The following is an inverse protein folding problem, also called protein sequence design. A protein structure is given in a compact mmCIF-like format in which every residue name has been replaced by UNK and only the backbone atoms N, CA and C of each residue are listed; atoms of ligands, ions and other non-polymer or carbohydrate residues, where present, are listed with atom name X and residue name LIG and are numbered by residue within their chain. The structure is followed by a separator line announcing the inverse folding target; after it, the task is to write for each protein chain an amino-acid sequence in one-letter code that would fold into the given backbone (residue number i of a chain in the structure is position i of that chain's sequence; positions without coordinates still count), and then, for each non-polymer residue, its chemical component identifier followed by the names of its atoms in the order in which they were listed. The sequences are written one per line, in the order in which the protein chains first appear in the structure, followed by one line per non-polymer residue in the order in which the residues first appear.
data_IF_939144420999
#
_entry.id   IF_939144420999
#
_cell.length_a   1.000
_cell.length_b   1.000
_cell.length_c   1.000
_cell.angle_alpha   90.00
_cell.angle_beta   90.00
_cell.angle_gamma   90.00
#
_symmetry.space_group_name_H-M   'P 1'
#
loop_
_entity.id
_entity.type
_entity.pdbx_description
1 polymer ?
#
# COMPACT_ATOMS: atom_id res chain seq x y z
N UNK A 1 36.97 16.81 -42.59
CA UNK A 1 37.29 15.31 -41.80
C UNK A 1 37.52 15.18 -40.25
N UNK A 2 36.68 15.72 -39.30
CA UNK A 2 36.79 15.25 -38.28
C UNK A 2 36.06 15.80 -37.37
N UNK A 3 34.37 15.66 -37.37
CA UNK A 3 33.34 15.55 -36.61
C UNK A 3 32.76 14.64 -36.67
N UNK A 4 32.98 13.17 -36.12
CA UNK A 4 31.95 11.86 -35.62
C UNK A 4 33.10 11.71 -34.56
N UNK A 5 32.50 11.04 -33.15
CA UNK A 5 32.84 10.19 -32.47
C UNK A 5 32.62 10.90 -30.79
N UNK A 6 31.85 11.59 -30.38
CA UNK A 6 31.89 11.40 -29.28
C UNK A 6 30.24 11.60 -29.19
N UNK A 7 29.45 10.80 -29.24
CA UNK A 7 27.63 10.22 -28.97
C UNK A 7 28.14 8.91 -28.54
N UNK A 8 28.59 8.41 -27.34
CA UNK A 8 28.60 7.34 -26.65
C UNK A 8 28.89 7.33 -25.27
N UNK A 9 27.72 6.85 -24.78
CA UNK A 9 28.35 6.35 -23.21
C UNK A 9 27.84 7.55 -22.29
N UNK A 10 26.73 7.77 -21.67
CA UNK A 10 26.29 8.02 -20.67
C UNK A 10 25.26 7.11 -20.48
N UNK A 11 25.76 5.86 -19.59
CA UNK A 11 24.77 4.89 -19.32
C UNK A 11 23.43 5.40 -18.96
N UNK A 12 22.29 5.21 -19.41
CA UNK A 12 21.03 5.45 -18.79
C UNK A 12 20.81 5.64 -17.29
N UNK A 13 20.28 6.21 -16.81
CA UNK A 13 20.40 6.50 -15.33
C UNK A 13 19.91 5.47 -14.55
N UNK A 14 18.93 4.35 -14.92
CA UNK A 14 18.27 3.38 -14.52
C UNK A 14 19.88 2.17 -14.46
N UNK A 15 20.55 2.39 -15.74
CA UNK A 15 21.75 1.59 -14.93
C UNK A 15 22.75 2.12 -14.50
N UNK A 16 22.46 3.28 -14.26
CA UNK A 16 23.60 4.00 -13.34
C UNK A 16 22.91 3.88 -11.44
N UNK A 17 22.05 3.92 -11.14
CA UNK A 17 21.09 3.42 -10.44
C UNK A 17 21.16 1.72 -9.69
N UNK A 18 21.25 0.96 -10.42
CA UNK A 18 20.89 -0.29 -10.81
C UNK A 18 22.87 -1.06 -10.28
N UNK A 19 24.10 -0.03 -11.02
CA UNK A 19 25.31 -0.45 -10.33
C UNK A 19 25.50 0.07 -9.06
N UNK A 20 24.80 1.13 -9.06
CA UNK A 20 24.96 1.94 -7.27
C UNK A 20 24.47 1.04 -6.50
N UNK A 21 23.08 0.49 -6.80
CA UNK A 21 22.70 -0.53 -5.73
C UNK A 21 23.77 -1.60 -5.40
N UNK A 22 24.15 -2.32 -6.42
CA UNK A 22 25.38 -3.52 -6.06
C UNK A 22 26.00 -3.06 -5.18
N UNK A 23 26.78 -1.90 -5.29
CA UNK A 23 27.61 -1.53 -4.29
C UNK A 23 27.45 -1.24 -3.09
N UNK A 24 26.26 -0.89 -2.45
CA UNK A 24 25.75 -0.67 -1.35
C UNK A 24 25.79 -2.07 -0.27
N UNK A 25 26.59 -1.85 1.17
CA UNK A 25 26.76 -3.04 1.99
C UNK A 25 24.84 -3.75 2.39
N UNK A 26 24.27 -3.13 2.36
CA UNK A 26 23.17 -2.92 2.98
C UNK A 26 21.99 -2.27 2.48
N UNK A 27 20.83 -3.17 1.79
CA UNK A 27 19.75 -2.86 1.15
C UNK A 27 17.94 -2.82 1.28
N UNK A 28 17.15 -2.39 1.89
CA UNK A 28 15.82 -3.04 2.20
C UNK A 28 14.74 -2.41 0.99
N UNK A 29 14.30 -3.38 0.30
CA UNK A 29 13.22 -2.62 -0.57
C UNK A 29 11.80 -2.89 0.44
N UNK A 30 11.01 -1.97 0.00
CA UNK A 30 9.65 -2.55 0.40
C UNK A 30 8.42 -2.31 -1.01
N UNK A 31 8.52 -3.44 -1.20
CA UNK A 31 6.76 -3.01 -2.13
C UNK A 31 5.54 -2.91 -1.95
N UNK A 32 5.09 -1.65 -2.64
CA UNK A 32 3.99 -1.56 -2.20
C UNK A 32 2.55 -1.87 -3.02
N UNK A 33 1.82 -2.50 -2.57
CA UNK A 33 0.64 -2.78 -3.74
C UNK A 33 -0.23 -2.59 -3.02
N UNK A 34 -1.34 -2.63 -3.92
CA UNK A 34 -3.14 -2.79 -3.62
C UNK A 34 -4.01 -3.43 -3.88
N UNK A 35 -4.81 -3.91 -4.98
CA UNK A 35 -5.45 -4.93 -5.57
C UNK A 35 -4.71 -5.66 -6.05
N UNK A 36 -5.21 -7.19 -6.42
CA UNK A 36 -4.90 -8.43 -7.25
C UNK A 36 -6.18 -8.58 -8.18
N UNK A 37 -5.67 -9.26 -8.86
CA UNK A 37 -6.46 -10.12 -10.12
C UNK A 37 -5.58 -11.16 -10.75
N UNK A 38 -6.59 -12.34 -10.57
CA UNK A 38 -5.97 -13.11 -11.44
C UNK A 38 -6.45 -13.30 -12.97
N UNK A 39 -5.30 -13.12 -13.76
CA UNK A 39 -5.21 -12.86 -15.14
C UNK A 39 -4.81 -14.39 -15.75
N UNK A 40 -5.17 -15.63 -15.03
CA UNK A 40 -5.76 -16.85 -15.76
C UNK A 40 -7.14 -17.02 -16.39
N UNK A 41 -7.69 -15.98 -15.55
CA UNK A 41 -9.11 -15.45 -16.19
C UNK A 41 -9.40 -14.27 -16.95
N UNK A 42 -10.12 -14.43 -17.97
CA UNK A 42 -10.37 -13.19 -18.52
C UNK A 42 -10.66 -12.07 -18.55
N UNK A 43 -10.64 -11.98 -16.37
CA UNK A 43 -11.78 -11.15 -16.41
C UNK A 43 -10.37 -9.86 -16.08
N UNK A 44 -9.84 -8.87 -16.53
CA UNK A 44 -9.43 -7.33 -15.93
C UNK A 44 -10.74 -6.70 -14.94
N UNK A 45 -10.06 -5.72 -13.94
CA UNK A 45 -11.05 -5.22 -12.72
C UNK A 45 -11.75 -4.02 -13.69
N UNK A 46 -13.02 -4.30 -14.00
CA UNK A 46 -13.98 -3.28 -14.66
C UNK A 46 -15.04 -2.19 -13.63
N UNK A 47 -14.61 -2.82 -12.50
CA UNK A 47 -15.31 -2.36 -11.45
C UNK A 47 -14.22 -1.09 -10.35
N UNK A 48 -13.63 -1.20 -10.49
CA UNK A 48 -11.83 -0.42 -9.51
C UNK A 48 -11.06 -0.06 -11.00
N UNK A 49 -10.18 0.99 -10.26
CA UNK A 49 -9.32 1.37 -11.00
C UNK A 49 -8.12 0.42 -11.69
N UNK A 50 -7.83 0.39 -12.73
CA UNK A 50 -6.73 -0.80 -12.86
C UNK A 50 -5.31 -0.43 -12.59
N UNK A 51 -5.28 1.12 -12.69
CA UNK A 51 -4.39 1.68 -12.00
C UNK A 51 -3.28 0.69 -10.82
N UNK A 52 -4.75 0.58 -9.39
CA UNK A 52 -3.79 0.31 -8.49
C UNK A 52 -4.09 -1.59 -8.58
N UNK A 53 -4.28 -1.98 -9.59
CA UNK A 53 -4.27 -3.76 -9.55
C UNK A 53 -3.54 -3.63 -10.25
N UNK A 54 -2.95 -5.21 -9.90
CA UNK A 54 -1.68 -5.66 -10.48
C UNK A 54 -2.37 -7.20 -10.77
N UNK A 55 -2.04 -7.98 -11.95
CA UNK A 55 -2.14 -9.49 -12.02
C UNK A 55 -0.85 -10.40 -11.04
N UNK A 56 -1.56 -11.09 -10.80
CA UNK A 56 -1.07 -11.78 -9.85
C UNK A 56 -0.11 -12.85 -10.61
N UNK A 57 -0.24 -13.08 -11.70
CA UNK A 57 1.57 -13.12 -12.65
C UNK A 57 2.09 -12.42 -12.60
N UNK A 58 2.39 -11.17 -11.97
CA UNK A 58 3.51 -9.85 -12.08
C UNK A 58 3.81 -10.15 -11.03
N UNK A 59 2.45 -10.26 -9.63
CA UNK A 59 3.69 -10.60 -8.98
C UNK A 59 4.09 -11.38 -8.56
N UNK A 60 4.13 -12.78 -8.59
CA UNK A 60 5.11 -13.73 -8.65
C UNK A 60 6.41 -13.77 -9.86
N UNK A 61 6.29 -12.91 -10.69
CA UNK A 61 7.75 -12.73 -11.59
C UNK A 61 7.82 -12.24 -10.28
N UNK A 62 7.79 -11.22 -10.39
CA UNK A 62 8.54 -9.84 -9.25
C UNK A 62 9.17 -10.43 -8.14
N UNK A 63 8.10 -11.28 -7.27
CA UNK A 63 8.94 -12.05 -6.07
C UNK A 63 9.81 -13.07 -6.36
N UNK A 64 9.48 -13.75 -7.73
CA UNK A 64 10.62 -15.04 -8.30
C UNK A 64 12.01 -14.29 -8.44
N UNK A 65 11.96 -13.02 -9.27
CA UNK A 65 12.94 -12.22 -9.41
C UNK A 65 14.10 -11.87 -8.42
N UNK A 66 13.42 -11.23 -7.51
CA UNK A 66 13.69 -10.62 -6.18
C UNK A 66 14.41 -11.59 -5.42
N UNK A 67 14.50 -12.79 -5.53
CA UNK A 67 14.84 -14.39 -4.73
C UNK A 67 15.74 -14.33 -5.34
N UNK A 68 15.87 -14.73 -6.90
CA UNK A 68 16.84 -14.79 -7.68
C UNK A 68 17.67 -13.85 -7.67
N UNK A 69 17.39 -12.65 -7.32
CA UNK A 69 18.84 -11.41 -7.06
C UNK A 69 19.49 -11.80 -5.89
N UNK A 70 18.65 -12.69 -4.91
CA UNK A 70 19.42 -12.95 -3.62
C UNK A 70 18.58 -11.52 -2.24
N UNK A 71 17.57 -11.56 -2.55
CA UNK A 71 17.00 -10.68 -2.00
C UNK A 71 16.20 -11.81 -0.81
N UNK A 72 16.36 -11.38 0.43
CA UNK A 72 15.40 -12.30 1.75
C UNK A 72 14.62 -11.26 2.03
N UNK A 73 13.25 -11.99 1.80
CA UNK A 73 12.26 -11.42 2.32
C UNK A 73 11.88 -11.73 4.16
N UNK A 74 11.51 -10.59 4.72
CA UNK A 74 11.44 -10.20 5.68
C UNK A 74 10.18 -10.42 6.32
N UNK A 75 10.05 -11.08 7.86
CA UNK A 75 8.64 -10.14 8.39
C UNK A 75 8.68 -8.77 8.26
N UNK A 76 7.85 -8.58 8.58
CA UNK A 76 7.50 -6.91 9.27
C UNK A 76 7.92 -7.00 10.55
N UNK A 77 7.22 -7.62 10.85
CA UNK A 77 8.47 -7.03 12.64
C UNK A 77 10.09 -7.17 12.80
N UNK A 78 10.50 -7.89 11.51
CA UNK A 78 12.42 -7.40 11.51
C UNK A 78 12.42 -6.13 10.71
N UNK A 79 11.62 -5.36 10.14
CA UNK A 79 12.14 -4.16 9.62
C UNK A 79 13.30 -3.49 10.18
N UNK A 80 12.75 -3.45 11.49
CA UNK A 80 13.93 -2.53 12.19
C UNK A 80 15.17 -3.49 12.61
N UNK A 81 14.77 -4.70 12.48
CA UNK A 81 16.16 -5.56 12.79
C UNK A 81 17.22 -5.73 11.72
N UNK A 82 16.72 -5.25 10.95
CA UNK A 82 17.37 -5.25 9.33
C UNK A 82 18.08 -4.51 9.18
N UNK A 83 17.79 -3.17 9.89
CA UNK A 83 18.73 -2.08 9.23
C UNK A 83 19.86 -2.04 10.17
N UNK A 84 20.67 -1.66 8.95
CA UNK A 84 22.25 -1.25 9.02
C UNK A 84 22.78 -2.94 8.85
N UNK A 85 22.03 -4.08 8.96
CA UNK A 85 22.89 -5.22 8.66
C UNK A 85 23.29 -5.78 6.94
N UNK A 86 24.44 -6.40 7.06
CA UNK A 86 24.82 -6.29 5.59
C UNK A 86 24.27 -7.29 5.12
N UNK A 87 23.42 -6.88 3.12
CA UNK A 87 22.40 -8.48 2.86
C UNK A 87 21.16 -7.56 1.80
N UNK A 88 20.89 -7.94 1.25
CA UNK A 88 20.06 -7.65 0.44
C UNK A 88 18.26 -8.10 1.06
N UNK A 89 17.44 -6.94 1.40
CA UNK A 89 16.30 -7.57 2.18
C UNK A 89 14.80 -6.87 1.52
N UNK A 90 13.69 -7.69 1.36
CA UNK A 90 12.69 -7.16 0.60
C UNK A 90 11.22 -7.47 1.38
N UNK A 91 11.20 -6.16 1.92
CA UNK A 91 9.32 -6.88 2.61
C UNK A 91 8.69 -6.56 1.22
N UNK A 92 7.13 -7.28 1.38
CA UNK A 92 6.03 -6.81 0.44
C UNK A 92 5.09 -6.42 1.81
N UNK A 93 4.05 -4.87 1.02
CA UNK A 93 3.13 -4.82 1.41
C UNK A 93 2.01 -4.70 1.03
N UNK A 94 0.95 -4.25 1.44
CA UNK A 94 -0.37 -4.32 0.51
C UNK A 94 -1.65 -3.19 1.43
N UNK A 95 -1.87 -2.31 0.57
CA UNK A 95 -2.83 -1.10 1.06
C UNK A 95 -4.14 -1.74 0.83
N UNK A 96 -5.03 -0.91 1.47
CA UNK A 96 -6.69 -0.84 1.85
C UNK A 96 -7.42 -1.88 2.31
N UNK A 97 -6.96 -3.10 2.41
CA UNK A 97 -7.66 -4.83 2.77
C UNK A 97 -8.40 -4.92 1.46
N UNK A 98 -8.50 -5.11 0.22
CA UNK A 98 -9.40 -5.23 -0.41
C UNK A 98 -9.79 -6.95 -0.58
N UNK A 99 -10.40 -7.30 -0.81
CA UNK A 99 -11.29 -8.80 -0.27
C UNK A 99 -9.78 -9.36 -1.43
N UNK A 100 -9.83 -9.15 -2.79
CA UNK A 100 -8.76 -9.61 -3.22
C UNK A 100 -7.20 -9.91 -3.15
N UNK A 101 -7.29 -9.49 -2.00
CA UNK A 101 -5.39 -9.67 -1.57
C UNK A 101 -5.56 -10.95 -1.14
N UNK A 102 -6.79 -11.91 -0.46
CA UNK A 102 -6.60 -13.07 -0.29
C UNK A 102 -6.22 -13.68 -1.26
N UNK A 103 -6.25 -13.91 -2.80
CA UNK A 103 -5.34 -14.43 -3.99
C UNK A 103 -3.68 -14.22 -3.98
N UNK A 104 -3.54 -13.49 -2.78
CA UNK A 104 -1.92 -13.50 -2.63
C UNK A 104 -1.75 -14.88 -1.88
N UNK A 105 -2.46 -15.39 -1.28
CA UNK A 105 -2.41 -16.39 -0.21
C UNK A 105 -1.58 -17.53 -0.26
N UNK A 106 -2.09 -18.09 -1.57
CA UNK A 106 -1.24 -19.86 -1.85
C UNK A 106 0.07 -19.65 -2.69
N UNK A 107 0.19 -18.02 -2.90
CA UNK A 107 1.28 -17.47 -3.65
C UNK A 107 2.45 -17.29 -3.02
N UNK A 108 1.72 -16.57 -1.38
CA UNK A 108 3.10 -16.32 -0.19
C UNK A 108 3.40 -17.85 0.14
N UNK A 109 2.54 -18.48 0.40
CA UNK A 109 2.95 -20.31 0.92
C UNK A 109 3.15 -20.76 0.13
N UNK A 110 3.27 -20.92 -1.07
CA UNK A 110 4.22 -21.14 -2.27
C UNK A 110 5.52 -20.68 -2.09
N UNK A 111 5.75 -19.44 -2.49
CA UNK A 111 7.37 -18.91 -1.88
C UNK A 111 7.83 -19.00 -0.69
N UNK A 112 7.10 -19.09 0.05
CA UNK A 112 7.48 -18.66 1.37
C UNK A 112 7.87 -17.33 1.88
N UNK A 113 7.13 -16.22 1.64
CA UNK A 113 7.13 -15.27 1.70
C UNK A 113 6.28 -14.40 2.72
N UNK A 114 6.43 -13.44 3.57
CA UNK A 114 5.91 -12.61 4.45
C UNK A 114 5.38 -11.89 3.82
N UNK A 115 4.25 -11.20 4.35
CA UNK A 115 3.47 -9.78 3.86
C UNK A 115 2.43 -9.28 4.82
N UNK A 116 2.87 -7.60 4.98
CA UNK A 116 1.68 -6.93 5.55
C UNK A 116 0.73 -6.63 4.98
N UNK A 117 -0.36 -6.32 5.31
CA UNK A 117 -1.71 -6.05 4.73
C UNK A 117 -2.54 -5.10 5.75
N UNK A 118 -2.05 -3.62 5.25
CA UNK A 118 -2.97 -2.46 5.81
C UNK A 118 -3.89 -2.10 5.71
N UNK A 119 -4.65 -2.10 6.16
CA UNK A 119 -6.44 -2.52 6.44
C UNK A 119 -7.31 -0.74 6.79
N UNK A 120 -8.14 -0.49 5.92
CA UNK A 120 -9.06 0.57 6.73
C UNK A 120 -9.99 -0.27 7.08
N UNK A 121 -10.32 0.02 8.67
CA UNK A 121 -11.14 -0.53 9.23
C UNK A 121 -12.67 -0.23 8.97
N UNK A 122 -13.26 1.17 9.12
CA UNK A 122 -14.49 1.50 8.77
C UNK A 122 -15.13 0.58 7.08
N UNK A 123 -14.05 0.39 6.32
CA UNK A 123 -14.78 -0.40 4.78
C UNK A 123 -15.10 -1.69 5.47
N UNK A 124 -14.24 -2.33 6.26
CA UNK A 124 -14.05 -3.61 6.64
C UNK A 124 -15.74 -4.20 7.42
N UNK A 125 -15.80 -3.17 8.69
CA UNK A 125 -16.85 -3.06 9.53
C UNK A 125 -18.38 -3.03 8.70
N UNK A 126 -18.17 -1.81 7.71
CA UNK A 126 -19.67 -1.64 6.89
C UNK A 126 -19.58 -2.40 5.91
N UNK A 127 -19.16 -3.00 5.40
CA UNK A 127 -18.65 -3.36 3.81
C UNK A 127 -19.30 -2.28 2.76
N UNK A 128 -18.91 -1.16 2.47
CA UNK A 128 -18.93 -0.28 1.35
C UNK A 128 -17.53 -0.28 0.93
N UNK A 129 -18.08 -0.02 -0.58
CA UNK A 129 -16.78 -0.05 -1.37
C UNK A 129 -15.75 1.13 -1.38
N UNK A 130 -14.35 1.10 -1.50
CA UNK A 130 -13.81 2.39 -1.58
C UNK A 130 -14.40 3.56 -2.63
N UNK A 131 -14.64 4.76 -2.17
CA UNK A 131 -14.76 6.11 -2.92
C UNK A 131 -14.70 6.17 -4.05
N UNK A 132 -12.72 5.56 -4.12
CA UNK A 132 -12.20 6.23 -5.47
C UNK A 132 -12.88 5.17 -6.58
N UNK A 133 -13.13 3.94 -5.92
CA UNK A 133 -13.38 3.04 -7.00
C UNK A 133 -15.14 3.00 -7.02
N UNK A 134 -15.72 3.60 -6.37
CA UNK A 134 -17.34 4.09 -7.08
C UNK A 134 -17.35 4.99 -8.04
N UNK A 135 -16.20 6.06 -7.28
CA UNK A 135 -16.41 7.44 -8.71
C UNK A 135 -15.82 7.08 -9.96
N UNK A 136 -15.15 5.69 -9.78
CA UNK A 136 -14.45 5.42 -11.21
C UNK A 136 -15.59 4.55 -11.74
N UNK A 137 -15.90 3.80 -11.17
CA UNK A 137 -17.05 2.82 -11.82
C UNK A 137 -18.55 3.34 -12.40
N UNK A 138 -18.75 4.80 -11.68
CA UNK A 138 -19.95 5.63 -11.68
C UNK A 138 -19.81 6.06 -13.09
N UNK A 139 -18.60 6.93 -13.08
CA UNK A 139 -18.16 8.07 -13.87
C UNK A 139 -18.07 7.44 -15.16
N UNK A 140 -17.35 6.02 -15.30
CA UNK A 140 -16.65 5.09 -16.19
C UNK A 140 -18.23 4.90 -17.26
N UNK A 141 -19.26 4.29 -16.11
CA UNK A 141 -20.49 4.17 -16.69
C UNK A 141 -21.22 5.30 -17.34
N UNK A 142 -21.00 6.37 -17.01
CA UNK A 142 -21.32 7.34 -18.09
C UNK A 142 -20.80 8.22 -18.98
N UNK A 143 -19.39 7.08 -19.47
CA UNK A 143 -18.25 7.97 -20.55
C UNK A 143 -17.73 8.86 -20.44
N UNK A 144 -17.24 9.33 -18.69
CA UNK A 144 -16.63 10.27 -18.56
C UNK A 144 -15.40 9.99 -18.64
N UNK A 145 -14.54 10.70 -19.05
CA UNK A 145 -12.76 10.79 -19.29
C UNK A 145 -11.83 10.72 -18.04
N UNK A 146 -11.18 9.41 -18.38
CA UNK A 146 -10.03 9.07 -17.31
C UNK A 146 -9.50 10.65 -16.91
N UNK A 147 -9.24 11.51 -17.58
CA UNK A 147 -9.14 13.14 -17.08
C UNK A 147 -9.80 13.76 -16.19
N UNK A 148 -11.01 13.31 -16.51
CA UNK A 148 -11.91 13.93 -15.67
C UNK A 148 -12.36 13.42 -13.87
N UNK A 149 -12.56 12.23 -14.51
CA UNK A 149 -12.40 10.84 -13.18
C UNK A 149 -11.29 11.27 -12.46
N UNK A 150 -9.95 11.55 -13.09
CA UNK A 150 -8.93 12.02 -12.13
C UNK A 150 -9.00 13.09 -11.27
N UNK A 151 -9.58 14.08 -12.13
CA UNK A 151 -9.85 15.51 -11.54
C UNK A 151 -11.14 15.26 -10.68
N UNK A 152 -12.02 14.49 -10.58
CA UNK A 152 -12.92 14.77 -9.85
C UNK A 152 -12.48 14.01 -8.08
N UNK A 153 -11.61 12.92 -8.75
CA UNK A 153 -11.12 12.12 -7.26
C UNK A 153 -9.81 13.20 -6.90
N UNK A 154 -9.38 13.72 -7.12
CA UNK A 154 -8.65 14.98 -6.79
C UNK A 154 -9.26 16.10 -6.06
N UNK A 155 -10.69 16.20 -6.06
CA UNK A 155 -11.76 17.42 -5.58
C UNK A 155 -12.00 16.55 -4.24
N UNK A 156 -12.77 15.43 -4.32
CA UNK A 156 -13.35 14.54 -3.34
C UNK A 156 -12.23 14.26 -2.39
N UNK A 157 -11.05 14.16 -2.49
CA UNK A 157 -9.63 13.65 -1.84
C UNK A 157 -9.56 14.96 -0.46
N UNK A 158 -10.04 16.06 -0.79
CA UNK A 158 -9.77 17.21 -0.07
C UNK A 158 -11.16 17.41 0.96
N UNK A 159 -12.16 16.78 0.74
CA UNK A 159 -13.40 16.79 1.87
C UNK A 159 -13.09 15.67 2.84
N UNK A 160 -13.65 16.50 4.38
CA UNK A 160 -13.66 15.48 4.85
C UNK A 160 -14.45 14.31 4.74
N UNK A 161 -14.20 13.13 5.61
CA UNK A 161 -15.03 12.00 5.55
C UNK A 161 -16.38 12.23 5.75
N UNK A 162 -16.98 12.83 6.24
CA UNK A 162 -18.64 13.26 6.07
C UNK A 162 -19.00 13.90 5.24
N UNK A 163 -18.11 14.90 4.61
CA UNK A 163 -18.40 16.02 3.57
C UNK A 163 -18.45 14.64 1.96
N UNK A 164 -17.55 13.79 2.05
CA UNK A 164 -17.21 12.57 1.24
C UNK A 164 -18.40 11.86 0.51
N UNK A 165 -18.34 11.42 2.35
CA UNK A 165 -19.76 10.24 2.08
C UNK A 165 -21.63 11.19 1.48
N UNK A 166 -21.35 12.42 2.03
CA UNK A 166 -22.65 13.46 1.44
C UNK A 166 -22.53 13.44 -0.05
N UNK A 167 -21.48 13.91 -0.60
CA UNK A 167 -21.17 13.86 -1.92
C UNK A 167 -21.21 13.05 -2.82
N UNK A 168 -20.72 11.50 -2.06
CA UNK A 168 -20.99 10.41 -2.78
C UNK A 168 -22.56 9.76 -3.05
N UNK A 169 -23.63 10.26 -2.12
CA UNK A 169 -24.65 10.23 -2.13
C UNK A 169 -25.63 11.21 -2.66
N UNK A 170 -24.84 11.87 -2.72
CA UNK A 170 -25.84 12.99 -3.78
C UNK A 170 -25.42 12.92 -4.91
N UNK A 171 -24.57 12.46 -5.76
CA UNK A 171 -23.78 12.83 -6.91
C UNK A 171 -24.08 11.00 -7.73
N UNK A 172 -23.76 10.00 -6.91
CA UNK A 172 -24.17 8.52 -7.09
C UNK A 172 -25.40 7.60 -6.87
N UNK A 173 -25.85 8.07 -5.55
CA UNK A 173 -26.94 7.59 -4.61
C UNK A 173 -26.47 6.92 -3.77
N UNK A 174 -27.18 6.53 -2.76
CA UNK A 174 -26.38 5.72 -0.95
C UNK A 174 -25.82 4.79 -1.99
N UNK A 175 -27.19 3.57 -2.62
CA UNK A 175 -26.57 2.06 -3.35
C UNK A 175 -25.04 2.05 -3.81
N UNK A 176 -25.00 3.27 -4.23
CA UNK A 176 -23.52 3.01 -5.27
C UNK A 176 -21.96 2.73 -4.11
N UNK A 177 -22.03 3.21 -2.65
CA UNK A 177 -21.50 2.52 -2.00
C UNK A 177 -20.97 1.21 -1.92
N UNK A 178 -22.10 0.25 -1.98
CA UNK A 178 -22.33 -0.86 -2.18
C UNK A 178 -20.89 -1.31 -3.16
N UNK A 179 -20.63 -2.48 -2.67
CA UNK A 179 -19.53 -3.43 -3.71
C UNK A 179 -20.34 -4.17 -4.84
N UNK A 180 -20.13 -4.34 -5.62
CA UNK A 180 -20.56 -4.95 -6.71
C UNK A 180 -19.63 -6.41 -7.16
N UNK A 181 -18.49 -6.49 -7.48
CA UNK A 181 -17.36 -7.73 -7.25
C UNK A 181 -16.68 -7.64 -6.25
N UNK A 182 -15.70 -8.59 -6.42
CA UNK A 182 -14.66 -9.06 -5.57
C UNK A 182 -13.68 -8.05 -5.72
N UNK A 183 -13.77 -7.17 -6.91
CA UNK A 183 -12.29 -5.99 -7.46
C UNK A 183 -12.36 -5.08 -6.43
N UNK A 184 -13.82 -4.09 -6.09
CA UNK A 184 -13.76 -3.10 -5.20
C UNK A 184 -14.81 -3.07 -3.96
N UNK A 185 -14.65 -5.00 -3.29
CA UNK A 185 -14.94 -5.09 -2.05
C UNK A 185 -13.86 -4.95 -1.20
N UNK A 186 -14.12 -4.83 -0.02
CA UNK A 186 -13.04 -4.68 1.13
C UNK A 186 -13.47 -6.25 1.94
N UNK A 187 -12.52 -6.69 2.38
CA UNK A 187 -12.51 -7.84 3.01
C UNK A 187 -14.38 -8.04 3.89
N UNK A 188 -14.40 -9.12 4.59
CA UNK A 188 -15.22 -9.47 5.56
C UNK A 188 -14.44 -9.53 6.88
N UNK A 189 -14.97 -9.13 7.77
CA UNK A 189 -14.17 -9.74 9.45
C UNK A 189 -13.53 -10.87 9.56
N UNK A 190 -15.31 -11.65 9.40
CA UNK A 190 -14.62 -13.11 9.22
C UNK A 190 -13.64 -13.40 8.54
N UNK A 191 -13.17 -12.97 7.16
CA UNK A 191 -12.33 -12.92 6.08
C UNK A 191 -10.83 -12.90 6.79
N UNK A 192 -10.73 -11.62 7.56
CA UNK A 192 -9.80 -10.86 8.10
C UNK A 192 -8.90 -11.70 8.87
N UNK A 193 -10.04 -12.35 9.72
CA UNK A 193 -9.47 -12.74 11.04
C UNK A 193 -8.63 -14.42 10.30
N UNK A 194 -9.45 -14.80 9.50
CA UNK A 194 -8.76 -15.83 8.90
C UNK A 194 -8.00 -15.61 7.88
N UNK A 195 -7.41 -14.57 7.38
CA UNK A 195 -6.10 -14.69 6.22
C UNK A 195 -5.25 -13.73 7.58
N UNK A 196 -5.80 -13.30 8.79
CA UNK A 196 -4.44 -12.92 9.59
C UNK A 196 -3.96 -14.22 10.81
N UNK A 197 -4.84 -15.26 10.58
CA UNK A 197 -4.35 -16.48 11.63
C UNK A 197 -3.24 -16.95 10.41
N UNK A 198 -2.55 -16.95 9.32
CA UNK A 198 -1.54 -17.39 8.61
C UNK A 198 -0.64 -17.12 8.94
N UNK A 199 0.42 -17.97 9.19
CA UNK A 199 1.92 -17.25 9.97
C UNK A 199 2.78 -16.09 9.11
N UNK A 200 2.54 -16.09 7.60
CA UNK A 200 3.35 -15.38 6.30
C UNK A 200 2.21 -14.07 6.20
N UNK A 201 1.03 -13.65 6.71
CA UNK A 201 0.25 -12.79 7.46
C UNK A 201 0.26 -12.38 8.00
N UNK A 202 0.69 -10.81 8.10
CA UNK A 202 0.60 -9.58 9.51
C UNK A 202 -0.54 -8.43 8.74
N UNK A 203 -1.66 -8.08 10.08
CA UNK A 203 -2.29 -6.66 9.59
C UNK A 203 -1.91 -5.75 10.07
N UNK A 204 -1.67 -4.41 8.99
CA UNK A 204 -1.51 -3.21 9.82
C UNK A 204 -2.25 -2.54 9.54
N UNK A 205 -2.13 -1.29 10.19
CA UNK A 205 -3.58 0.04 10.28
C UNK A 205 -3.46 0.98 9.15
N UNK A 206 -4.02 1.29 8.55
CA UNK A 206 -4.42 2.48 6.86
C UNK A 206 -5.72 3.19 7.53
N UNK A 207 -5.54 3.56 8.55
CA UNK A 207 -6.42 4.21 9.46
C UNK A 207 -8.08 3.78 9.32
N UNK A 208 -8.94 4.07 10.21
CA UNK A 208 -10.18 4.26 10.31
C UNK A 208 -11.32 4.52 8.67
N UNK A 209 -10.94 5.38 7.75
CA UNK A 209 -11.66 6.04 6.68
C UNK A 209 -10.49 6.18 5.48
N UNK A 210 -9.19 5.56 5.74
CA UNK A 210 -8.18 6.12 4.40
C UNK A 210 -8.42 7.77 4.64
N UNK A 211 -8.08 8.27 5.82
CA UNK A 211 -8.24 9.88 5.96
C UNK A 211 -6.45 10.57 5.77
N UNK A 212 -6.25 11.39 4.81
CA UNK A 212 -5.30 11.84 4.79
C UNK A 212 -4.73 13.06 6.15
N UNK A 213 -4.13 12.24 7.10
CA UNK A 213 -3.78 12.49 8.26
C UNK A 213 -3.25 14.27 8.47
N UNK A 214 -2.53 14.73 7.60
CA UNK A 214 -2.14 16.13 7.87
C UNK A 214 -3.11 17.15 7.35
N UNK A 215 -4.47 16.57 7.12
CA UNK A 215 -5.53 17.57 6.96
C UNK A 215 -6.41 17.71 8.42
N UNK A 216 -6.46 16.69 9.11
CA UNK A 216 -7.20 16.33 10.83
C UNK A 216 -6.30 17.58 11.93
N UNK A 217 -7.19 17.37 12.97
CA UNK A 217 -6.30 18.37 14.30
C UNK A 217 -5.82 16.63 14.70
N UNK A 218 -5.03 17.09 16.01
CA UNK A 218 -4.29 16.07 16.70
C UNK A 218 -5.29 15.41 17.00
N UNK A 219 -6.45 15.47 17.72
CA UNK A 219 -7.80 14.65 18.01
C UNK A 219 -7.83 13.42 16.85
N UNK A 220 -8.36 14.31 15.83
CA UNK A 220 -9.11 13.66 14.34
C UNK A 220 -7.81 13.01 13.91
N UNK A 221 -6.52 13.15 14.12
CA UNK A 221 -5.77 12.03 13.69
C UNK A 221 -5.46 10.67 14.78
N UNK A 222 -5.28 11.48 16.08
CA UNK A 222 -5.53 9.97 16.98
C UNK A 222 -6.67 9.26 16.85
N UNK A 223 -7.81 9.66 16.34
CA UNK A 223 -9.17 9.22 16.67
C UNK A 223 -9.08 8.07 15.29
N UNK A 224 -8.80 8.30 14.29
CA UNK A 224 -8.54 7.68 13.07
C UNK A 224 -7.68 6.66 13.07
N UNK A 225 -6.29 6.39 13.72
CA UNK A 225 -5.14 5.56 14.74
C UNK A 225 -5.85 4.63 15.21
N UNK A 226 -6.23 4.99 15.99
CA UNK A 226 -6.25 4.38 17.71
C UNK A 226 -8.20 3.77 17.25
N UNK A 227 -9.03 3.90 16.80
CA UNK A 227 -10.14 3.10 16.06
C UNK A 227 -9.87 2.36 15.29
N UNK A 228 -8.85 2.29 14.66
CA UNK A 228 -8.75 1.70 13.31
C UNK A 228 -7.91 0.22 13.82
N UNK A 229 -6.85 0.56 15.34
CA UNK A 229 -6.18 -0.43 16.23
C UNK A 229 -7.39 -1.34 16.94
N UNK A 230 -8.41 -0.53 17.45
CA UNK A 230 -8.98 -0.88 18.37
C UNK A 230 -9.64 -2.32 17.26
N UNK A 231 -10.48 -1.71 16.01
CA UNK A 231 -11.25 -2.49 15.27
C UNK A 231 -10.56 -3.76 15.00
N UNK A 232 -8.83 -3.15 14.55
CA UNK A 232 -8.36 -4.77 13.96
C UNK A 232 -7.72 -5.70 15.14
N UNK A 233 -7.92 -5.00 16.32
CA UNK A 233 -7.55 -6.12 17.52
C UNK A 233 -8.57 -6.80 17.98
N UNK A 234 -9.96 -6.46 17.47
CA UNK A 234 -11.18 -6.86 18.26
C UNK A 234 -11.39 -8.23 16.76
N UNK A 235 -11.29 -7.90 15.82
CA UNK A 235 -11.51 -8.68 14.68
C UNK A 235 -10.07 -9.76 14.58
N UNK A 236 -9.00 -9.56 14.61
CA UNK A 236 -7.63 -10.65 14.91
C UNK A 236 -6.94 -10.58 15.98
N UNK A 237 -7.27 -10.48 17.20
CA UNK A 237 -7.13 -10.98 18.24
C UNK A 237 -5.85 -10.00 18.99
N UNK A 238 -5.46 -9.19 17.94
CA UNK A 238 -3.88 -8.61 18.43
C UNK A 238 -3.64 -7.12 17.45
N UNK A 239 -3.22 -6.23 18.53
CA UNK A 239 -3.03 -4.79 18.20
C UNK A 239 -2.38 -4.57 17.19
N UNK A 240 -2.47 -3.82 16.20
CA UNK A 240 -1.29 -3.56 15.16
C UNK A 240 -0.14 -2.68 14.85
N UNK A 241 1.01 -2.91 15.37
CA UNK A 241 2.26 -2.13 15.35
C UNK A 241 2.66 -1.28 14.29
N UNK A 242 2.50 -1.68 13.24
CA UNK A 242 2.52 -0.91 11.51
C UNK A 242 1.87 -0.36 11.28
N UNK A 243 1.81 1.06 10.90
CA UNK A 243 0.86 2.22 9.94
C UNK A 243 1.31 2.19 8.40
N UNK A 244 0.50 2.33 7.55
CA UNK A 244 0.55 2.96 6.18
C UNK A 244 0.06 4.06 6.24
N UNK A 245 0.56 5.54 5.99
CA UNK A 245 -0.44 6.36 5.88
C UNK A 245 -0.67 6.82 4.47
N UNK A 246 -2.00 7.29 4.49
CA UNK A 246 -2.82 6.97 3.26
C UNK A 246 -2.10 8.00 2.01
N UNK A 247 -2.39 7.88 1.44
CA UNK A 247 -1.75 8.53 0.26
C UNK A 247 -0.46 8.47 0.38
N UNK A 248 0.43 7.81 1.38
CA UNK A 248 2.01 8.52 1.94
C UNK A 248 2.08 9.37 2.47
N UNK A 249 0.63 10.29 3.11
CA UNK A 249 0.65 11.78 3.30
C UNK A 249 0.87 11.69 4.85
N UNK A 250 2.38 12.59 5.17
CA UNK A 250 2.87 12.66 6.54
C UNK A 250 3.63 14.19 6.87
N UNK A 251 2.94 14.70 8.48
CA UNK A 251 4.23 15.70 8.50
C UNK A 251 4.54 15.35 10.30
N UNK A 252 5.36 16.13 10.47
CA UNK A 252 6.10 16.10 11.69
C UNK A 252 4.91 15.58 12.97
N UNK A 253 4.19 16.16 12.97
CA UNK A 253 2.89 16.03 14.28
C UNK A 253 2.20 14.57 13.68
N UNK A 254 2.09 14.29 12.66
CA UNK A 254 1.42 12.95 12.27
C UNK A 254 2.44 11.94 13.08
N UNK A 255 3.84 12.03 12.66
CA UNK A 255 4.64 10.91 12.89
C UNK A 255 4.74 10.86 14.12
N UNK A 256 4.57 11.62 15.04
CA UNK A 256 4.87 11.86 16.27
C UNK A 256 3.74 11.32 17.29
N UNK A 257 2.56 11.78 16.82
CA UNK A 257 1.00 10.97 17.26
C UNK A 257 1.45 9.52 16.77
N UNK A 258 1.93 9.12 15.80
CA UNK A 258 2.32 7.44 15.11
C UNK A 258 2.96 7.17 16.22
N UNK A 259 4.07 7.82 16.85
CA UNK A 259 5.09 7.03 17.94
C UNK A 259 4.28 6.69 19.36
N UNK A 260 3.18 7.56 19.53
CA UNK A 260 2.86 8.26 20.99
C UNK A 260 1.86 6.88 21.43
N UNK A 261 0.75 6.73 19.77
CA UNK A 261 0.44 5.10 20.07
C UNK A 261 1.00 4.02 19.62
N UNK A 262 2.20 3.87 19.91
CA UNK A 262 2.82 2.67 20.00
C UNK A 262 3.28 2.17 18.43
N UNK A 263 2.97 2.48 17.58
CA UNK A 263 3.61 2.39 16.49
C UNK A 263 4.83 1.80 16.23
N UNK A 264 5.55 0.58 15.96
CA UNK A 264 6.95 0.52 15.49
C UNK A 264 7.56 1.31 14.45
N UNK A 265 6.68 0.83 13.27
CA UNK A 265 7.06 1.70 11.81
C UNK A 265 5.62 2.11 11.18
N UNK A 266 6.01 3.16 10.21
CA UNK A 266 5.16 3.44 9.64
C UNK A 266 5.31 3.80 8.22
N UNK A 267 4.84 4.06 7.08
CA UNK A 267 5.48 3.35 5.67
C UNK A 267 4.53 4.65 4.89
N UNK A 268 5.53 5.36 3.89
CA UNK A 268 4.87 6.33 2.88
C UNK A 268 5.32 5.88 1.75
N UNK A 269 4.93 6.67 0.66
CA UNK A 269 5.06 6.13 -0.43
C UNK A 269 5.77 6.88 -1.54
N UNK A 270 7.04 7.79 -1.31
CA UNK A 270 8.08 8.14 -1.66
C UNK A 270 8.85 6.84 -1.91
N UNK A 271 8.96 6.78 -3.50
CA UNK A 271 9.41 5.76 -4.38
C UNK A 271 10.84 5.59 -4.12
N UNK A 272 11.43 5.08 -3.32
CA UNK A 272 13.13 4.65 -2.90
C UNK A 272 13.20 3.51 -2.24
N UNK A 273 14.45 3.38 -2.44
CA UNK A 273 15.01 1.92 -1.72
C UNK A 273 15.34 2.76 -0.43
N UNK A 274 14.77 1.72 1.00
CA UNK A 274 15.80 2.40 2.09
C UNK A 274 17.26 1.51 2.01
N UNK A 275 18.03 2.72 1.90
CA UNK A 275 19.57 2.38 1.67
C UNK A 275 20.60 3.05 2.74
N UNK A 276 21.26 2.20 3.78
CA UNK A 276 22.36 2.94 4.77
C UNK A 276 23.56 2.66 3.60
N UNK A 277 23.47 4.40 3.78
CA UNK A 277 25.53 4.84 3.77
C UNK A 277 25.83 4.77 5.05
N UNK A 278 27.29 4.55 4.65
CA UNK A 278 28.29 3.88 6.39
C UNK A 278 28.23 5.28 7.28
N UNK A 279 27.65 6.36 6.98
CA UNK A 279 27.25 7.71 7.75
C UNK A 279 26.08 8.12 8.13
N UNK A 280 25.27 8.05 7.32
CA UNK A 280 23.79 8.91 7.22
C UNK A 280 23.08 7.84 8.22
N UNK A 281 22.28 9.02 9.12
CA UNK A 281 21.49 8.81 9.90
C UNK A 281 20.01 7.90 9.86
N UNK A 282 19.93 6.12 10.62
CA UNK A 282 19.27 5.46 10.10
C UNK A 282 17.78 6.05 9.95
N UNK A 283 17.17 5.30 8.62
CA UNK A 283 16.20 5.77 7.80
C UNK A 283 14.76 5.89 9.43
N UNK A 284 14.35 6.99 9.55
CA UNK A 284 13.00 7.38 10.56
C UNK A 284 12.04 6.09 10.20
N UNK A 285 11.75 5.41 11.31
CA UNK A 285 11.26 3.69 11.30
C UNK A 285 9.81 4.68 10.94
N UNK A 286 9.65 5.50 11.54
CA UNK A 286 8.06 6.31 10.87
C UNK A 286 8.09 7.28 9.58
N UNK A 287 8.96 7.06 8.63
CA UNK A 287 9.03 7.17 7.38
C UNK A 287 9.77 6.62 6.35
N UNK A 288 9.57 5.21 7.03
CA UNK A 288 9.98 4.28 6.00
C UNK A 288 9.42 4.08 4.31
N UNK A 289 10.09 4.53 3.12
CA UNK A 289 9.72 4.64 2.03
C UNK A 289 9.22 3.47 1.16
N UNK A 290 8.44 3.02 0.39
CA UNK A 290 7.90 1.99 -0.55
C UNK A 290 8.11 1.82 -2.07
N UNK A 291 8.42 1.51 -2.62
CA UNK A 291 8.32 0.83 -4.26
C UNK A 291 6.77 0.50 -4.72
N UNK A 292 6.70 0.93 -5.44
CA UNK A 292 5.59 0.82 -6.74
C UNK A 292 5.88 -0.36 -7.42
N UNK A 293 5.33 -1.54 -7.49
CA UNK A 293 5.44 -2.25 -8.88
C UNK A 293 5.89 -1.75 -10.24
N UNK A 294 7.00 -1.89 -11.19
CA UNK A 294 7.32 -1.54 -12.37
C UNK A 294 6.50 -1.91 -13.23
#
# INVERSE_FOLDING_TARGET
MKHKLIQSLRPSFEVLKQRLSNRWPWQLRVLLYHGLYDDTCSCSPTTADPSVFQPLSKLRCELTALKAQGYTFIRPEDTLSVMGKRGKFAMLTFDDGYANNLLALPLLQELQVPAVFFVCSWHIENQKAFWWDVVFRELIARNVSSHDIGRRRREMKKLSWRALLSELDREFGIEASLPVSLTDRPMTAEELATFAADPLVTIGNHTQHHAILPLLDEEGVRRELQTCQDSIAAMCGYRPSMLAYPNGSVNGAVAEISRSLGFKAAFTTVARPVLSFGVVAPCDSHLIPRLQPG
#
